data_IF_645373251240
#
_entry.id   IF_645373251240
#
_cell.length_a   1.000
_cell.length_b   1.000
_cell.length_c   1.000
_cell.angle_alpha   90.00
_cell.angle_beta   90.00
_cell.angle_gamma   90.00
#
_symmetry.space_group_name_H-M   'P 1'
#
loop_
_entity.id
_entity.type
_entity.pdbx_description
1 polymer ?
#
# COMPACT_ATOMS: atom_id res chain seq x y z
N UNK A 1 21.49 0.84 1.97
CA UNK A 1 20.23 1.43 2.90
C UNK A 1 20.58 2.93 3.05
N UNK A 2 20.59 4.05 2.49
CA UNK A 2 20.75 5.26 2.81
C UNK A 2 19.12 6.22 2.95
N UNK A 3 18.75 6.69 4.09
CA UNK A 3 18.08 7.23 4.39
C UNK A 3 17.20 8.43 3.65
N UNK A 4 15.61 8.28 3.43
CA UNK A 4 15.13 9.50 2.71
C UNK A 4 14.37 10.22 3.90
N UNK A 5 15.60 11.16 4.19
CA UNK A 5 15.32 12.38 4.75
C UNK A 5 14.67 13.10 3.65
N UNK A 6 13.10 13.75 4.28
CA UNK A 6 12.64 14.68 3.25
C UNK A 6 13.33 16.39 3.69
N UNK A 7 14.13 16.76 3.10
CA UNK A 7 14.80 17.78 3.26
C UNK A 7 13.72 19.07 3.15
N UNK A 8 13.10 19.66 3.97
CA UNK A 8 12.24 20.72 4.53
C UNK A 8 12.94 21.71 4.18
N UNK A 9 14.30 22.24 4.21
CA UNK A 9 15.07 23.33 4.16
C UNK A 9 14.88 24.40 2.39
N UNK A 10 14.68 23.55 1.63
CA UNK A 10 14.71 24.12 0.44
C UNK A 10 13.42 24.93 0.19
N UNK A 11 12.28 25.52 0.70
CA UNK A 11 11.78 26.04 0.70
C UNK A 11 11.42 27.84 0.87
N UNK A 12 12.60 28.13 1.54
CA UNK A 12 12.58 29.76 2.08
C UNK A 12 14.52 29.87 2.32
N UNK A 13 14.54 30.06 0.94
CA UNK A 13 15.44 30.74 0.15
C UNK A 13 15.06 31.87 -0.49
N UNK A 14 14.88 33.24 -0.49
CA UNK A 14 14.75 34.29 -1.31
C UNK A 14 15.39 35.62 -0.06
N UNK A 15 16.65 35.79 -1.26
CA UNK A 15 17.46 36.86 -0.53
C UNK A 15 18.09 37.71 0.56
N UNK A 16 19.72 37.40 0.80
CA UNK A 16 20.19 38.61 1.12
C UNK A 16 20.31 40.03 0.74
N UNK A 17 20.05 41.14 1.43
CA UNK A 17 21.03 42.21 1.00
C UNK A 17 20.93 43.04 2.84
N UNK A 18 22.06 43.57 3.14
CA UNK A 18 22.20 44.78 3.81
C UNK A 18 22.67 44.09 5.37
N UNK A 19 23.76 44.93 5.53
CA UNK A 19 24.50 44.62 7.00
C UNK A 19 24.51 46.00 7.80
N UNK A 20 23.72 46.04 8.88
CA UNK A 20 24.25 47.33 10.22
C UNK A 20 24.16 46.67 11.89
N UNK A 21 24.92 47.76 11.92
CA UNK A 21 25.73 47.05 13.55
C UNK A 21 24.50 47.36 14.42
N UNK A 22 24.81 45.82 15.71
CA UNK A 22 23.42 46.36 16.97
C UNK A 22 23.62 46.95 17.97
N UNK A 23 23.02 47.53 18.42
CA UNK A 23 22.43 48.23 19.86
C UNK A 23 21.20 48.68 20.03
N UNK A 24 21.01 47.50 21.55
CA UNK A 24 20.23 48.41 22.66
C UNK A 24 18.75 47.87 22.27
N UNK A 25 18.02 47.67 23.66
CA UNK A 25 16.89 47.61 24.20
C UNK A 25 15.64 46.39 23.70
N UNK A 26 15.32 46.02 25.65
CA UNK A 26 13.95 45.46 25.29
C UNK A 26 13.15 45.76 23.87
N UNK A 27 13.24 44.39 23.38
CA UNK A 27 11.77 44.67 21.98
C UNK A 27 10.95 44.80 22.19
N UNK A 28 9.82 45.76 22.33
CA UNK A 28 8.55 46.72 22.16
C UNK A 28 8.35 45.91 20.54
N UNK A 29 7.76 44.28 20.54
CA UNK A 29 7.22 44.16 19.01
C UNK A 29 7.12 45.75 18.15
N UNK A 30 7.27 45.52 16.62
CA UNK A 30 6.94 46.82 15.91
C UNK A 30 5.22 46.14 16.18
N UNK A 31 4.43 47.33 15.85
CA UNK A 31 2.71 47.15 16.05
C UNK A 31 2.89 46.98 14.66
N UNK A 32 1.88 45.87 14.00
CA UNK A 32 1.09 45.82 13.11
C UNK A 32 0.10 46.38 13.00
N UNK A 33 -0.48 46.56 11.73
CA UNK A 33 -1.77 46.90 11.27
C UNK A 33 -2.77 45.55 11.18
N UNK A 34 -3.19 46.15 12.37
CA UNK A 34 -4.61 44.80 12.10
C UNK A 34 -5.24 45.35 10.70
N UNK A 35 -5.55 45.98 9.97
CA UNK A 35 -6.03 46.06 8.73
C UNK A 35 -5.61 45.11 7.56
N UNK A 36 -4.45 45.32 7.58
CA UNK A 36 -3.43 45.15 6.83
C UNK A 36 -3.15 43.01 7.33
N UNK A 37 -3.47 43.26 8.52
CA UNK A 37 -3.41 42.06 9.31
C UNK A 37 -4.43 41.00 8.67
N UNK A 38 -5.95 41.32 8.44
CA UNK A 38 -6.88 41.07 8.32
C UNK A 38 -7.25 40.54 6.62
N UNK A 39 -7.40 41.46 5.48
CA UNK A 39 -6.69 41.60 4.28
C UNK A 39 -5.63 40.36 3.75
N UNK A 40 -4.75 40.82 4.68
CA UNK A 40 -3.91 39.28 4.28
C UNK A 40 -3.91 38.00 4.42
N UNK A 41 -4.96 37.97 5.83
CA UNK A 41 -5.64 36.52 5.57
C UNK A 41 -6.88 35.95 4.58
N UNK A 42 -7.81 37.07 4.13
CA UNK A 42 -8.72 36.44 3.70
C UNK A 42 -8.18 36.93 1.93
N UNK A 43 -7.30 37.25 1.29
CA UNK A 43 -6.57 37.30 0.66
C UNK A 43 -5.83 35.61 0.28
N UNK A 44 -5.37 35.25 1.04
CA UNK A 44 -4.62 33.92 1.00
C UNK A 44 -5.76 32.68 1.30
N UNK A 45 -6.90 33.16 2.35
CA UNK A 45 -8.00 32.28 2.32
C UNK A 45 -8.51 31.97 1.27
N UNK A 46 -8.67 33.47 0.52
CA UNK A 46 -9.41 33.08 -1.28
C UNK A 46 -8.23 32.35 -2.34
N UNK A 47 -7.30 32.14 -2.21
CA UNK A 47 -6.20 32.05 -3.20
C UNK A 47 -6.58 30.64 -3.96
N UNK A 48 -7.15 30.02 -4.81
CA UNK A 48 -6.89 28.70 -5.55
C UNK A 48 -5.33 28.54 -5.25
N UNK A 49 -4.64 27.72 -4.76
CA UNK A 49 -3.69 27.30 -4.17
C UNK A 49 -3.28 25.80 -5.55
N UNK A 50 -2.66 26.16 -6.80
CA UNK A 50 -2.19 25.30 -8.02
C UNK A 50 -1.83 23.76 -7.15
N UNK A 51 -1.65 23.56 -6.16
CA UNK A 51 -0.60 21.79 -6.32
C UNK A 51 -1.36 21.39 -4.87
N UNK A 52 -2.13 20.82 -5.09
CA UNK A 52 -2.92 19.58 -3.96
C UNK A 52 -1.87 18.55 -3.55
N UNK A 53 -0.86 18.71 -4.47
CA UNK A 53 0.39 17.74 -4.45
C UNK A 53 1.42 17.71 -3.00
N UNK A 54 1.62 18.91 -2.49
CA UNK A 54 2.61 19.38 -1.57
C UNK A 54 1.99 19.35 -0.54
N UNK A 55 1.06 19.31 -0.23
CA UNK A 55 0.53 19.09 1.13
C UNK A 55 -0.17 17.80 1.25
N UNK A 56 -0.25 17.14 2.59
CA UNK A 56 -1.20 15.83 2.45
C UNK A 56 -2.43 16.24 2.93
N UNK A 57 -3.40 15.94 2.47
CA UNK A 57 -5.15 16.11 3.16
C UNK A 57 -5.04 15.68 4.62
N UNK A 58 -4.36 14.26 4.82
CA UNK A 58 -4.08 13.85 6.26
C UNK A 58 -3.30 15.18 7.30
N UNK A 59 -2.19 15.47 6.80
CA UNK A 59 -1.52 16.43 7.97
C UNK A 59 -2.40 17.74 8.08
N UNK A 60 -3.01 18.12 6.88
CA UNK A 60 -4.16 19.25 6.70
C UNK A 60 -4.86 18.68 8.15
N UNK A 61 -5.34 17.94 7.94
CA UNK A 61 -6.43 17.41 8.68
C UNK A 61 -5.88 17.34 10.39
N UNK A 62 -4.84 16.97 10.45
CA UNK A 62 -4.22 16.53 11.67
C UNK A 62 -3.99 17.88 12.58
N UNK A 63 -3.51 18.64 11.99
CA UNK A 63 -2.70 20.04 12.01
C UNK A 63 -4.02 20.82 12.73
N UNK A 64 -4.92 20.96 11.63
CA UNK A 64 -6.46 21.26 11.93
C UNK A 64 -7.01 20.84 13.41
N UNK A 65 -7.24 19.64 13.54
CA UNK A 65 -7.65 19.24 15.03
C UNK A 65 -6.68 19.70 15.92
N UNK A 66 -5.31 19.86 15.74
CA UNK A 66 -4.63 20.32 16.61
C UNK A 66 -4.82 21.68 17.15
N UNK A 67 -4.99 22.50 15.96
CA UNK A 67 -4.87 24.18 15.71
C UNK A 67 -6.34 24.77 16.84
N UNK A 68 -7.47 23.74 16.54
CA UNK A 68 -8.41 23.67 17.18
C UNK A 68 -8.74 23.35 18.67
N UNK A 69 -7.82 22.06 18.98
CA UNK A 69 -7.83 21.50 20.20
C UNK A 69 -9.20 21.15 20.91
N UNK A 70 -9.95 21.64 21.90
CA UNK A 70 -11.35 21.16 22.28
C UNK A 70 -12.35 22.02 22.07
N UNK A 71 -11.57 23.33 21.27
CA UNK A 71 -12.86 23.82 20.98
C UNK A 71 -13.57 24.06 19.23
N UNK A 72 -14.83 24.02 18.89
CA UNK A 72 -14.99 23.69 17.80
C UNK A 72 -15.11 24.59 16.70
N UNK A 73 -15.11 26.17 17.42
CA UNK A 73 -15.44 27.70 16.32
C UNK A 73 -14.36 28.63 17.28
N UNK A 74 -13.22 28.91 16.11
CA UNK A 74 -12.20 29.71 16.73
C UNK A 74 -12.69 31.31 15.59
N UNK A 75 -12.44 32.72 16.41
CA UNK A 75 -12.94 33.65 15.50
C UNK A 75 -11.12 34.06 14.86
N UNK A 76 -11.06 34.92 13.98
CA UNK A 76 -9.34 34.82 13.12
C UNK A 76 -8.67 34.92 14.22
N UNK A 77 -8.68 35.88 14.97
CA UNK A 77 -7.45 36.33 16.23
C UNK A 77 -7.16 35.11 16.78
N UNK A 78 -7.49 34.30 17.24
CA UNK A 78 -7.85 32.95 18.32
C UNK A 78 -6.81 32.01 17.35
N UNK A 79 -7.26 31.62 16.15
CA UNK A 79 -7.69 31.22 15.35
C UNK A 79 -5.85 30.95 14.32
N UNK A 80 -5.43 32.38 14.03
CA UNK A 80 -4.05 33.03 14.01
C UNK A 80 -3.33 32.38 14.86
N UNK A 81 -3.28 33.06 16.13
CA UNK A 81 -2.75 32.87 17.04
C UNK A 81 -2.21 31.39 17.67
N UNK A 82 -3.20 30.65 17.67
CA UNK A 82 -3.46 28.89 17.75
C UNK A 82 -1.91 28.34 16.40
N UNK A 83 -2.85 28.45 15.34
CA UNK A 83 -1.75 28.30 14.20
C UNK A 83 -0.34 28.65 14.03
N UNK A 84 0.00 29.81 14.88
CA UNK A 84 1.01 30.35 14.52
C UNK A 84 1.77 29.46 15.75
N UNK A 85 1.58 29.73 16.90
CA UNK A 85 1.97 28.73 17.79
C UNK A 85 2.44 27.48 17.64
N UNK A 86 1.42 26.75 16.61
CA UNK A 86 1.45 25.20 16.13
C UNK A 86 2.99 25.31 14.93
N UNK A 87 2.66 26.54 14.62
CA UNK A 87 3.82 26.48 13.62
C UNK A 87 5.48 26.50 14.01
N UNK A 88 5.45 27.81 15.18
CA UNK A 88 6.69 27.94 15.43
C UNK A 88 6.80 26.39 16.71
N UNK A 89 6.05 25.78 17.07
CA UNK A 89 6.79 24.24 17.82
C UNK A 89 6.84 23.11 17.09
N UNK A 90 6.52 23.53 15.45
CA UNK A 90 7.21 22.16 14.43
C UNK A 90 8.38 22.92 13.72
N UNK A 91 8.33 24.43 13.61
CA UNK A 91 9.72 25.04 13.57
C UNK A 91 10.40 24.99 14.12
N UNK A 92 11.83 24.20 14.05
CA UNK A 92 13.21 24.16 14.93
C UNK A 92 13.53 25.64 14.75
N UNK A 93 13.38 26.59 14.19
CA UNK A 93 13.83 27.86 14.03
C UNK A 93 14.22 28.65 15.20
N UNK A 94 15.00 28.91 15.49
CA UNK A 94 14.94 30.34 16.29
C UNK A 94 14.97 31.85 15.69
N UNK A 95 13.97 32.15 15.48
CA UNK A 95 13.30 33.53 15.18
C UNK A 95 14.43 34.68 15.59
N UNK A 96 15.12 35.02 14.72
CA UNK A 96 16.84 35.71 14.80
C UNK A 96 15.78 37.49 15.15
N UNK A 97 14.91 37.84 14.47
CA UNK A 97 14.42 39.36 15.08
C UNK A 97 12.98 38.77 15.80
N UNK A 98 12.39 40.10 16.47
CA UNK A 98 10.93 40.12 16.92
C UNK A 98 10.00 41.01 15.42
N UNK A 99 9.31 39.65 15.68
CA UNK A 99 8.30 40.14 14.85
C UNK A 99 6.90 40.69 15.38
N UNK A 100 6.49 41.39 13.88
CA UNK A 100 5.16 42.36 14.38
C UNK A 100 4.10 41.34 15.36
N UNK A 101 3.63 42.27 15.85
CA UNK A 101 2.21 42.10 16.25
C UNK A 101 1.22 42.96 16.55
N UNK A 102 0.25 42.54 15.30
CA UNK A 102 -0.01 41.34 15.14
C UNK A 102 1.20 41.61 13.67
N UNK A 103 1.44 40.19 13.15
CA UNK A 103 2.63 39.64 11.95
C UNK A 103 1.42 39.31 11.03
N UNK A 104 1.52 40.34 10.03
CA UNK A 104 0.72 40.00 8.76
C UNK A 104 0.45 38.62 8.15
N UNK A 105 2.36 38.10 8.35
CA UNK A 105 2.70 36.81 7.39
C UNK A 105 2.35 35.86 8.09
N UNK A 106 1.74 36.08 9.69
CA UNK A 106 1.68 34.91 10.17
C UNK A 106 -0.54 34.88 9.79
N UNK A 107 -0.71 35.53 9.72
CA UNK A 107 -2.04 36.33 8.94
C UNK A 107 -2.15 35.60 7.23
N UNK A 108 -1.19 35.97 6.66
CA UNK A 108 -1.35 35.21 5.47
C UNK A 108 -0.89 33.82 5.44
N UNK A 109 -0.08 32.96 6.60
CA UNK A 109 0.01 31.69 6.55
C UNK A 109 -1.38 30.84 6.89
N UNK A 110 -1.96 31.36 8.12
CA UNK A 110 -2.89 30.93 8.92
C UNK A 110 -4.33 31.19 8.06
N UNK A 111 -4.10 32.09 7.05
CA UNK A 111 -5.35 32.53 5.88
C UNK A 111 -5.55 30.86 4.85
N UNK A 112 -3.62 30.70 4.20
CA UNK A 112 -3.71 30.10 3.09
C UNK A 112 -3.77 28.38 3.95
N UNK A 113 -3.87 28.02 5.31
CA UNK A 113 -4.23 26.97 5.70
C UNK A 113 -5.60 26.95 6.14
N UNK A 114 -6.41 27.79 6.18
CA UNK A 114 -7.82 28.07 6.76
C UNK A 114 -8.22 27.50 5.03
N UNK A 115 -7.84 28.49 4.63
CA UNK A 115 -8.32 28.30 2.93
C UNK A 115 -8.37 26.79 2.05
N UNK A 116 -6.93 26.13 2.39
CA UNK A 116 -7.18 24.60 2.01
C UNK A 116 -7.93 24.33 2.85
N UNK A 117 -8.25 24.11 3.83
CA UNK A 117 -8.86 23.04 5.17
C UNK A 117 -10.48 23.50 4.60
N UNK A 118 -10.89 24.60 4.14
CA UNK A 118 -12.20 24.81 3.72
C UNK A 118 -12.42 24.15 2.37
N UNK A 119 -11.43 24.04 1.37
CA UNK A 119 -11.75 23.31 0.48
C UNK A 119 -11.55 21.90 0.14
N UNK A 120 -11.06 21.70 1.66
CA UNK A 120 -11.33 20.20 1.60
C UNK A 120 -12.44 19.59 2.88
N UNK A 121 -13.06 20.80 2.78
CA UNK A 121 -14.76 20.38 3.56
C UNK A 121 -14.15 19.79 5.35
N UNK A 122 -13.27 20.02 5.43
CA UNK A 122 -12.74 20.11 6.98
C UNK A 122 -13.49 21.36 8.06
N UNK A 123 -13.37 22.21 7.30
CA UNK A 123 -14.02 23.90 7.95
C UNK A 123 -14.78 24.70 7.15
N UNK A 124 -16.05 24.76 7.74
CA UNK A 124 -17.13 26.20 7.92
C UNK A 124 -16.43 27.51 7.92
N UNK A 125 -17.30 28.30 7.48
CA UNK A 125 -16.95 29.81 7.76
C UNK A 125 -18.46 30.28 8.08
N UNK A 126 -18.59 30.75 9.50
CA UNK A 126 -20.35 30.96 9.85
C UNK A 126 -20.39 32.62 10.11
N UNK A 127 -21.41 33.09 9.89
CA UNK A 127 -21.31 34.46 10.70
C UNK A 127 -21.49 34.32 12.19
N UNK A 128 -20.91 35.11 13.16
CA UNK A 128 -21.22 35.37 14.21
C UNK A 128 -21.25 36.59 14.48
N UNK A 129 -21.27 36.49 16.38
CA UNK A 129 -21.96 37.66 16.54
C UNK A 129 -21.22 39.19 16.18
N UNK A 130 -21.98 39.94 15.64
CA UNK A 130 -21.61 41.50 14.78
C UNK A 130 -21.30 40.90 13.83
N UNK A 131 -21.64 40.32 13.00
CA UNK A 131 -21.06 39.54 11.45
C UNK A 131 -19.62 39.14 11.52
N UNK A 132 -18.70 39.58 12.04
CA UNK A 132 -17.19 38.58 12.01
C UNK A 132 -17.68 37.36 11.66
N UNK A 133 -16.45 36.95 10.39
CA UNK A 133 -16.36 35.52 10.64
C UNK A 133 -15.76 34.62 11.25
N UNK A 134 -16.16 33.06 11.65
CA UNK A 134 -15.92 32.58 12.30
C UNK A 134 -15.82 31.24 11.91
N UNK A 135 -14.44 30.24 12.20
CA UNK A 135 -14.28 29.40 11.46
C UNK A 135 -14.49 27.87 12.56
N UNK A 136 -15.72 27.50 11.83
CA UNK A 136 -15.86 25.72 12.57
C UNK A 136 -15.35 24.66 11.84
N UNK A 137 -14.82 23.97 13.03
CA UNK A 137 -14.73 22.38 12.39
C UNK A 137 -15.63 21.77 12.33
N UNK A 138 -15.88 20.99 11.45
CA UNK A 138 -16.67 20.12 10.66
C UNK A 138 -16.93 18.92 11.67
N UNK A 139 -15.76 18.64 11.78
CA UNK A 139 -15.75 16.81 12.22
C UNK A 139 -14.63 17.03 13.39
N UNK A 140 -14.35 16.54 14.85
CA UNK A 140 -13.21 16.36 15.18
C UNK A 140 -12.23 15.00 14.95
N UNK A 141 -12.74 14.09 14.56
CA UNK A 141 -11.98 13.26 14.04
C UNK A 141 -11.09 13.54 12.76
N UNK A 142 -10.54 12.69 12.33
CA UNK A 142 -9.92 12.33 10.80
C UNK A 142 -10.69 12.30 10.14
N UNK A 143 -10.83 13.09 8.93
CA UNK A 143 -11.90 13.19 7.46
C UNK A 143 -10.66 12.54 6.60
N UNK A 144 -9.03 11.97 6.73
CA UNK A 144 -8.52 11.14 6.05
C UNK A 144 -7.57 10.42 6.66
N UNK A 145 -7.34 9.39 5.61
CA UNK A 145 -6.10 8.13 5.93
C UNK A 145 -5.33 7.95 4.77
N UNK A 146 -4.05 7.62 4.60
CA UNK A 146 -3.36 7.28 3.99
C UNK A 146 -3.60 6.14 3.74
N UNK A 147 -3.92 5.58 2.39
CA UNK A 147 -3.64 4.21 1.70
C UNK A 147 -2.76 3.65 0.37
N UNK A 148 -1.98 2.90 1.52
CA UNK A 148 -0.64 3.36 0.60
C UNK A 148 0.43 4.44 0.57
N UNK A 149 0.26 5.10 -0.68
CA UNK A 149 0.87 6.72 -0.73
C UNK A 149 -0.40 7.48 -1.25
N UNK A 150 -1.55 7.32 -0.76
CA UNK A 150 -2.83 8.45 -1.68
C UNK A 150 -3.24 8.57 -0.20
N UNK A 151 -3.79 9.92 -0.11
CA UNK A 151 -4.71 10.22 0.93
C UNK A 151 -6.15 10.03 0.30
N UNK A 152 -7.15 9.51 1.35
CA UNK A 152 -8.24 8.64 0.84
C UNK A 152 -8.87 9.15 2.21
N UNK A 153 -10.27 10.00 1.28
CA UNK A 153 -11.12 10.61 2.55
C UNK A 153 -12.51 9.36 3.38
N UNK A 154 -12.68 9.40 4.25
CA UNK A 154 -12.64 8.16 4.72
C UNK A 154 -14.36 8.94 5.86
N UNK A 155 -14.53 9.98 5.80
CA UNK A 155 -15.27 10.79 6.55
C UNK A 155 -16.02 11.55 5.90
N UNK A 156 -17.18 12.48 5.82
CA UNK A 156 -17.75 13.46 5.08
C UNK A 156 -17.78 13.47 3.65
N UNK A 157 -17.68 12.19 3.40
CA UNK A 157 -18.48 11.68 2.42
C UNK A 157 -19.82 12.28 1.54
N UNK A 158 -20.04 12.92 0.74
CA UNK A 158 -21.42 13.08 -0.06
C UNK A 158 -22.07 11.51 -0.03
N UNK A 159 -23.69 11.64 -0.73
CA UNK A 159 -24.10 10.14 -1.17
C UNK A 159 -23.38 9.89 -2.14
N UNK A 160 -22.80 10.71 -2.95
CA UNK A 160 -22.36 10.52 -4.94
C UNK A 160 -21.05 10.16 -4.24
N UNK A 161 -20.42 10.64 -3.73
CA UNK A 161 -19.35 9.98 -3.60
C UNK A 161 -18.71 8.87 -3.20
N UNK A 162 -19.66 8.48 -1.82
CA UNK A 162 -19.66 6.90 -1.08
C UNK A 162 -20.45 6.08 -2.33
N UNK A 163 -21.38 6.40 -2.79
CA UNK A 163 -21.62 5.36 -4.24
C UNK A 163 -20.72 5.40 -5.20
N UNK A 164 -20.21 6.40 -5.68
CA UNK A 164 -19.06 5.41 -6.47
C UNK A 164 -17.60 4.89 -5.77
N UNK A 165 -17.21 4.91 -4.24
CA UNK A 165 -16.24 4.35 -3.65
C UNK A 165 -17.38 2.73 -3.40
N UNK A 166 -18.17 2.91 -3.46
CA UNK A 166 -19.17 1.36 -2.90
C UNK A 166 -18.79 0.66 -4.43
N UNK A 167 -18.73 1.76 -5.38
CA UNK A 167 -18.88 0.74 -6.90
C UNK A 167 -18.05 0.73 -7.58
N UNK A 168 -16.40 1.50 -7.48
CA UNK A 168 -15.46 1.22 -7.32
C UNK A 168 -14.71 -0.01 -6.32
N UNK A 169 -15.25 -0.16 -5.00
CA UNK A 169 -14.89 -1.39 -4.62
C UNK A 169 -15.24 -2.80 -5.31
N UNK A 170 -16.97 -2.70 -5.32
CA UNK A 170 -17.33 -3.89 -6.01
C UNK A 170 -16.99 -4.43 -7.49
N UNK A 171 -16.41 -3.34 -8.55
CA UNK A 171 -15.63 -3.62 -9.45
C UNK A 171 -14.13 -4.18 -9.79
N UNK A 172 -13.78 -3.75 -8.55
CA UNK A 172 -12.47 -4.58 -8.54
C UNK A 172 -12.44 -6.00 -7.48
N UNK A 173 -12.90 -6.26 -6.83
CA UNK A 173 -14.30 -7.40 -6.37
C UNK A 173 -14.01 -8.27 -7.50
N UNK A 174 -15.11 -7.71 -8.50
CA UNK A 174 -15.65 -8.61 -9.90
C UNK A 174 -13.83 -8.70 -10.82
N UNK A 175 -13.56 -8.15 -10.64
CA UNK A 175 -12.02 -8.20 -11.50
C UNK A 175 -11.62 -8.70 -10.54
N UNK A 176 -11.06 -8.61 -9.44
CA UNK A 176 -10.25 -10.20 -8.99
C UNK A 176 -10.87 -11.92 -8.77
N UNK A 177 -12.44 -11.36 -8.58
CA UNK A 177 -12.55 -13.32 -8.59
C UNK A 177 -12.81 -13.10 -10.49
N UNK A 178 -12.75 -12.82 -11.03
CA UNK A 178 -12.70 -12.84 -12.59
C UNK A 178 -11.01 -13.65 -13.02
N UNK A 179 -9.87 -12.50 -12.38
CA UNK A 179 -8.49 -13.40 -12.67
C UNK A 179 -8.43 -14.52 -11.52
N UNK A 180 -8.99 -14.56 -10.48
CA UNK A 180 -8.84 -15.96 -9.78
C UNK A 180 -9.57 -16.46 -10.82
N UNK A 181 -10.76 -16.98 -10.76
CA UNK A 181 -11.04 -18.01 -12.22
C UNK A 181 -10.30 -18.40 -13.61
N UNK A 182 -9.77 -17.37 -13.69
CA UNK A 182 -8.78 -17.51 -15.10
C UNK A 182 -7.48 -18.57 -14.31
N UNK A 183 -7.20 -17.87 -13.56
CA UNK A 183 -5.85 -18.20 -12.63
C UNK A 183 -6.23 -19.66 -12.61
N UNK A 184 -7.34 -20.36 -11.85
CA UNK A 184 -7.80 -21.65 -11.94
C UNK A 184 -7.90 -22.46 -13.10
N UNK A 185 -8.29 -21.87 -14.33
CA UNK A 185 -8.26 -22.15 -15.64
C UNK A 185 -7.20 -22.63 -15.77
N UNK A 186 -5.78 -21.84 -15.62
CA UNK A 186 -4.55 -21.83 -16.52
C UNK A 186 -3.73 -22.62 -15.18
N UNK A 187 -3.78 -23.05 -14.15
CA UNK A 187 -3.59 -24.09 -13.24
C UNK A 187 -4.14 -25.48 -13.49
N UNK A 188 -5.08 -26.15 -14.22
CA UNK A 188 -5.30 -27.33 -14.46
C UNK A 188 -5.06 -27.74 -14.95
N UNK A 189 -4.14 -27.77 -16.10
CA UNK A 189 -3.02 -28.20 -17.36
C UNK A 189 -1.67 -28.58 -16.05
N UNK A 190 -1.30 -27.51 -15.17
CA UNK A 190 -0.30 -27.45 -14.97
C UNK A 190 0.09 -28.54 -13.36
N UNK A 191 -1.05 -28.14 -12.60
CA UNK A 191 -1.31 -29.72 -11.88
C UNK A 191 -1.68 -30.67 -12.20
N UNK A 192 -2.58 -31.13 -13.15
CA UNK A 192 -2.21 -32.60 -14.38
C UNK A 192 -0.98 -33.07 -14.29
N UNK A 193 -0.15 -32.28 -14.94
CA UNK A 193 1.11 -32.94 -15.54
C UNK A 193 2.10 -32.80 -13.94
N UNK A 194 1.84 -32.41 -12.67
CA UNK A 194 2.62 -32.41 -11.55
C UNK A 194 2.13 -33.87 -11.33
N UNK A 195 0.42 -33.76 -11.06
CA UNK A 195 -0.21 -35.09 -10.96
C UNK A 195 -0.13 -36.28 -11.33
N UNK A 196 0.15 -36.25 -12.56
CA UNK A 196 0.84 -37.75 -13.53
C UNK A 196 2.56 -37.95 -13.37
N UNK A 197 3.12 -36.75 -13.36
CA UNK A 197 4.75 -36.70 -12.59
C UNK A 197 4.78 -37.99 -11.43
N UNK A 198 3.80 -37.72 -10.40
CA UNK A 198 3.96 -38.31 -9.15
C UNK A 198 3.32 -39.80 -9.57
N UNK A 199 2.43 -39.92 -10.44
CA UNK A 199 1.68 -41.16 -10.67
C UNK A 199 2.71 -42.30 -11.45
N UNK A 200 3.61 -41.48 -12.27
CA UNK A 200 4.74 -41.80 -13.03
C UNK A 200 6.05 -42.64 -12.27
N UNK A 201 6.06 -41.70 -11.20
CA UNK A 201 7.36 -42.07 -10.37
C UNK A 201 7.09 -43.39 -9.30
N UNK A 202 5.41 -42.94 -8.67
CA UNK A 202 4.95 -43.64 -7.55
C UNK A 202 3.81 -44.35 -7.72
N UNK A 203 3.47 -45.83 -8.42
CA UNK A 203 2.08 -45.79 -8.71
C UNK A 203 1.32 -46.21 -7.37
N UNK A 204 1.90 -46.62 -6.34
CA UNK A 204 1.32 -46.65 -5.21
C UNK A 204 1.40 -45.53 -4.20
N UNK A 205 1.81 -44.52 -4.32
CA UNK A 205 2.21 -42.95 -4.10
C UNK A 205 0.37 -42.72 -3.49
N UNK A 206 0.44 -42.57 -2.05
CA UNK A 206 -0.69 -41.88 -1.10
C UNK A 206 -0.95 -40.55 -1.19
N UNK A 207 -2.06 -40.37 -1.14
CA UNK A 207 -2.35 -38.74 -0.50
C UNK A 207 -1.62 -38.34 1.05
N UNK A 208 -0.15 -37.50 1.07
CA UNK A 208 -0.65 -37.72 2.57
C UNK A 208 -1.12 -36.50 3.33
N UNK A 209 -1.78 -36.61 4.74
CA UNK A 209 -1.96 -35.68 5.72
C UNK A 209 -1.59 -34.30 4.89
N UNK A 210 -0.55 -33.86 4.78
CA UNK A 210 -0.20 -32.40 5.09
C UNK A 210 -0.86 -31.95 4.14
N UNK A 211 -1.47 -32.21 3.04
CA UNK A 211 -2.61 -32.07 1.85
C UNK A 211 -3.69 -31.63 2.15
N UNK A 212 -4.38 -32.12 3.04
CA UNK A 212 -5.42 -31.72 4.27
C UNK A 212 -5.61 -30.75 5.13
N UNK A 213 -4.27 -31.29 6.10
CA UNK A 213 -3.80 -29.62 6.58
C UNK A 213 -3.85 -28.66 6.32
N UNK A 214 -3.38 -28.53 5.27
CA UNK A 214 -2.77 -27.29 4.25
C UNK A 214 -4.03 -26.70 3.51
N UNK A 215 -5.00 -27.54 3.80
CA UNK A 215 -6.44 -27.20 3.30
C UNK A 215 -5.91 -27.37 1.77
N UNK A 216 -5.57 -28.41 0.70
CA UNK A 216 -5.45 -28.06 -0.92
C UNK A 216 -6.37 -29.15 -0.86
N UNK A 217 -6.62 -30.55 -0.04
CA UNK A 217 -8.28 -31.37 -0.35
C UNK A 217 -8.86 -31.88 0.63
N UNK A 218 -9.81 -32.61 0.67
CA UNK A 218 -10.71 -32.68 1.40
C UNK A 218 -10.38 -34.22 1.95
N UNK A 219 -10.81 -34.40 3.78
CA UNK A 219 -9.80 -35.20 4.67
C UNK A 219 -10.36 -36.75 3.74
N UNK A 220 -11.38 -36.94 3.24
CA UNK A 220 -11.84 -38.26 2.26
C UNK A 220 -10.66 -39.06 1.68
N UNK A 221 -9.70 -38.12 1.07
CA UNK A 221 -9.18 -38.51 -0.01
C UNK A 221 -7.32 -38.61 0.83
N UNK A 222 -7.59 -38.33 2.11
CA UNK A 222 -6.28 -38.80 2.69
C UNK A 222 -5.60 -40.37 2.62
N UNK A 223 -4.80 -40.75 2.44
CA UNK A 223 -4.23 -42.18 2.25
C UNK A 223 -4.88 -42.83 1.24
N UNK A 224 -5.72 -42.27 0.30
CA UNK A 224 -5.92 -43.06 -1.17
C UNK A 224 -5.30 -42.58 -2.16
N UNK A 225 -5.03 -43.51 -2.80
CA UNK A 225 -3.63 -43.45 -3.80
C UNK A 225 -3.70 -42.42 -4.62
N UNK A 226 -2.79 -41.27 -5.48
CA UNK A 226 -2.65 -40.37 -6.39
C UNK A 226 -3.34 -41.31 -7.09
N UNK A 227 -2.97 -42.12 -7.78
CA UNK A 227 -3.51 -42.54 -9.43
C UNK A 227 -5.11 -42.81 -9.49
N UNK A 228 -5.82 -42.82 -8.22
CA UNK A 228 -7.17 -43.47 -8.08
C UNK A 228 -7.92 -41.46 -8.05
N UNK A 229 -7.09 -40.81 -6.71
CA UNK A 229 -7.94 -39.37 -6.77
C UNK A 229 -7.36 -38.43 -7.92
N UNK A 230 -6.34 -38.64 -8.52
CA UNK A 230 -5.99 -38.00 -9.69
C UNK A 230 -6.95 -37.02 -10.32
N UNK A 231 -7.77 -37.52 -11.11
CA UNK A 231 -9.20 -36.09 -11.50
C UNK A 231 -9.51 -35.91 -10.41
N UNK A 232 -10.04 -35.97 -9.42
CA UNK A 232 -10.24 -35.06 -8.44
C UNK A 232 -9.33 -34.21 -7.56
N UNK A 233 -8.14 -34.69 -7.46
CA UNK A 233 -7.31 -33.64 -7.37
C UNK A 233 -6.70 -32.36 -8.42
N UNK A 234 -6.51 -32.82 -9.73
CA UNK A 234 -6.73 -31.88 -10.61
C UNK A 234 -7.96 -31.01 -10.97
N UNK A 235 -9.22 -31.10 -10.34
CA UNK A 235 -10.09 -29.97 -10.49
C UNK A 235 -10.56 -29.56 -8.97
N UNK A 236 -10.32 -30.29 -7.89
CA UNK A 236 -10.67 -29.72 -6.65
C UNK A 236 -10.59 -28.28 -6.28
N UNK A 237 -9.21 -27.43 -7.07
CA UNK A 237 -9.23 -25.80 -6.84
C UNK A 237 -10.32 -25.11 -7.60
N UNK A 238 -10.56 -25.54 -8.30
CA UNK A 238 -12.15 -24.95 -8.95
C UNK A 238 -13.45 -24.99 -7.57
N UNK A 239 -13.96 -26.39 -7.33
CA UNK A 239 -14.86 -26.55 -6.30
C UNK A 239 -14.36 -25.81 -5.04
N UNK A 240 -13.31 -25.99 -4.73
CA UNK A 240 -12.50 -24.90 -3.42
C UNK A 240 -12.19 -23.44 -3.55
N UNK A 241 -12.40 -22.82 -4.64
CA UNK A 241 -12.80 -21.51 -4.91
C UNK A 241 -10.87 -21.00 -4.45
N UNK A 242 -10.25 -21.80 -5.08
CA UNK A 242 -8.52 -21.44 -4.76
C UNK A 242 -8.41 -20.20 -5.41
N UNK A 243 -7.61 -18.90 -4.50
CA UNK A 243 -7.34 -17.91 -5.06
C UNK A 243 -6.29 -17.85 -5.53
N UNK A 244 -5.40 -17.16 -6.66
CA UNK A 244 -3.67 -17.25 -6.93
C UNK A 244 -2.73 -17.17 -6.10
N UNK A 245 -3.08 -16.71 -5.36
CA UNK A 245 -1.65 -16.98 -3.89
C UNK A 245 -1.58 -18.42 -3.48
N UNK A 246 -2.86 -19.04 -3.02
CA UNK A 246 -3.00 -20.54 -2.55
C UNK A 246 -2.82 -21.54 -3.86
N UNK A 247 -3.42 -21.25 -5.69
CA UNK A 247 -3.09 -21.65 -6.28
C UNK A 247 -1.29 -22.24 -6.54
N UNK A 248 -0.84 -20.47 -6.49
CA UNK A 248 1.03 -21.09 -6.15
C UNK A 248 1.56 -21.94 -5.30
N UNK A 249 1.14 -21.58 -4.54
CA UNK A 249 1.54 -22.49 -3.06
C UNK A 249 1.38 -23.76 -3.41
N UNK A 250 -0.08 -24.07 -3.93
CA UNK A 250 -0.24 -25.60 -4.26
C UNK A 250 0.77 -25.79 -5.44
N UNK A 251 0.31 -25.73 -6.13
CA UNK A 251 1.59 -25.95 -7.40
C UNK A 251 3.46 -26.09 -7.17
N UNK A 252 3.57 -25.20 -5.93
CA UNK A 252 4.96 -25.87 -5.23
C UNK A 252 4.98 -26.55 -4.30
N UNK A 253 3.98 -27.05 -3.59
CA UNK A 253 4.08 -28.25 -3.01
C UNK A 253 3.91 -28.99 -3.56
N UNK A 254 3.36 -29.57 -4.82
CA UNK A 254 3.36 -30.50 -5.97
C UNK A 254 4.57 -30.51 -6.58
N UNK A 255 5.00 -29.70 -7.10
CA UNK A 255 6.31 -29.51 -7.55
C UNK A 255 6.88 -30.32 -6.58
N UNK A 256 7.70 -29.82 -5.07
CA UNK A 256 8.42 -30.16 -4.59
C UNK A 256 8.36 -31.91 -4.31
N UNK A 257 6.95 -32.07 -4.15
CA UNK A 257 6.61 -34.07 -4.03
C UNK A 257 7.23 -34.47 -4.63
N UNK A 258 6.86 -34.32 -6.30
CA UNK A 258 7.60 -34.01 -7.91
C UNK A 258 9.19 -34.55 -7.51
N UNK A 259 9.73 -33.85 -7.30
CA UNK A 259 11.16 -33.21 -6.58
C UNK A 259 11.89 -34.54 -5.79
N UNK A 260 10.86 -34.87 -4.39
CA UNK A 260 11.74 -35.73 -3.73
C UNK A 260 10.81 -37.14 -4.08
N UNK A 261 10.22 -37.35 -5.07
CA UNK A 261 9.59 -39.02 -5.58
C UNK A 261 11.01 -39.49 -5.88
N UNK A 262 11.30 -41.23 -6.03
CA UNK A 262 12.36 -41.82 -6.03
C UNK A 262 11.84 -41.49 -8.05
N UNK A 263 12.85 -41.22 -8.77
CA UNK A 263 13.03 -41.85 -9.95
C UNK A 263 13.41 -43.24 -10.05
N UNK A 264 11.85 -43.23 -11.57
CA UNK A 264 12.30 -44.77 -11.26
C UNK A 264 13.43 -45.07 -12.21
N UNK A 265 14.49 -46.16 -11.11
CA UNK A 265 15.56 -46.54 -11.84
C UNK A 265 14.77 -46.85 -12.76
N UNK A 266 15.95 -46.99 -14.05
CA UNK A 266 15.48 -47.28 -15.44
C UNK A 266 16.65 -48.54 -15.04
N UNK A 267 15.92 -49.71 -14.98
CA UNK A 267 16.04 -51.00 -15.10
C UNK A 267 16.79 -51.19 -16.10
N UNK A 268 17.71 -50.27 -16.40
CA UNK A 268 18.95 -51.37 -17.53
C UNK A 268 19.46 -52.68 -17.18
N UNK A 269 18.53 -53.14 -17.22
CA UNK A 269 18.82 -54.64 -16.90
C UNK A 269 18.53 -55.57 -18.89
N UNK A 270 18.17 -54.86 -19.48
CA UNK A 270 18.32 -55.46 -20.96
C UNK A 270 19.50 -54.98 -21.54
N UNK A 271 20.13 -54.29 -21.44
CA UNK A 271 21.56 -53.54 -22.01
C UNK A 271 23.00 -54.85 -22.34
N UNK A 272 23.11 -55.64 -20.95
CA UNK A 272 23.69 -56.09 -20.74
C UNK A 272 23.63 -57.84 -20.82
N UNK A 273 22.00 -58.34 -21.24
CA UNK A 273 22.20 -59.23 -21.67
C UNK A 273 22.33 -59.71 -23.25
N UNK A 274 22.23 -58.68 -23.94
CA UNK A 274 22.27 -58.77 -25.01
C UNK A 274 23.89 -58.62 -26.12
N UNK A 275 24.90 -57.92 -25.17
CA UNK A 275 26.71 -58.32 -25.08
C UNK A 275 27.12 -59.43 -25.15
N UNK A 276 26.55 -60.36 -23.78
CA UNK A 276 27.38 -61.42 -23.44
C UNK A 276 26.76 -62.70 -24.84
N UNK A 277 25.65 -62.27 -25.17
CA UNK A 277 25.09 -63.56 -25.85
C UNK A 277 26.16 -63.71 -27.58
N UNK A 278 26.40 -62.11 -28.27
CA UNK A 278 26.86 -61.60 -29.09
C UNK A 278 28.00 -61.86 -29.28
N UNK A 279 29.10 -62.07 -28.25
CA UNK A 279 30.59 -62.27 -28.13
C UNK A 279 31.16 -64.25 -28.15
N UNK A 280 29.95 -64.67 -27.66
CA UNK A 280 29.82 -65.92 -27.76
C UNK A 280 29.76 -66.48 -29.26
N UNK A 281 28.89 -66.08 -29.76
CA UNK A 281 28.97 -66.46 -31.08
C UNK A 281 30.14 -66.05 -31.93
N UNK A 282 30.60 -64.64 -31.93
CA UNK A 282 31.68 -64.28 -32.77
C UNK A 282 33.02 -64.92 -32.19
N UNK A 283 33.05 -65.92 -31.03
CA UNK A 283 34.46 -66.48 -30.74
C UNK A 283 34.27 -67.95 -31.01
N UNK A 284 32.93 -68.63 -31.81
CA UNK A 284 33.17 -69.84 -31.96
C UNK A 284 33.28 -69.97 -33.31
N UNK A 285 33.21 -68.69 -34.25
CA UNK A 285 33.62 -68.45 -35.88
C UNK A 285 34.57 -68.44 -36.19
N UNK A 286 35.81 -68.54 -35.51
CA UNK A 286 36.99 -68.06 -35.51
C UNK A 286 38.33 -69.27 -35.88
N UNK A 287 37.59 -70.33 -35.26
CA UNK A 287 38.17 -71.81 -34.97
C UNK A 287 38.22 -73.07 -35.51
N UNK A 288 37.61 -72.58 -36.94
CA UNK A 288 37.44 -74.17 -37.39
C UNK A 288 37.72 -73.55 -39.19
N UNK A 289 39.07 -73.47 -39.51
CA UNK A 289 39.48 -73.65 -40.74
C UNK A 289 41.40 -73.81 -40.20
N UNK A 290 41.52 -74.71 -39.85
CA UNK A 290 43.03 -75.36 -40.29
C UNK A 290 43.22 -76.62 -40.50
N UNK A 291 42.89 -77.03 -42.11
CA UNK A 291 43.36 -78.35 -42.38
C UNK A 291 44.29 -78.08 -43.45
#
# INVERSE_FOLDING_TARGET
>A
MPGTGSDLSRMFALDRQGAFPHTGDDRARPQGDPEQCRQAFDLAFSREDADPAAVHPVDLNASLLETFGPDGVLGIREFVDRHARLMASRSRRIERFPRPDPDPRAYEAAGAFAGRCHRLRLLSVEAGPGGEPRHRLIDREMSFALQGRRAVRIRGLTQQEQARKIRGERAQARRAETLDRKAREVATPVIGRLVDALVRHDRDHVVPPAWHDDGYLPRELVGRRIAEAAAFIVEYHHVAGFDRARLARWQATLTGRVRQAPRPRLLTAGAAAIASDDEAALLGLVRTDEA
#
